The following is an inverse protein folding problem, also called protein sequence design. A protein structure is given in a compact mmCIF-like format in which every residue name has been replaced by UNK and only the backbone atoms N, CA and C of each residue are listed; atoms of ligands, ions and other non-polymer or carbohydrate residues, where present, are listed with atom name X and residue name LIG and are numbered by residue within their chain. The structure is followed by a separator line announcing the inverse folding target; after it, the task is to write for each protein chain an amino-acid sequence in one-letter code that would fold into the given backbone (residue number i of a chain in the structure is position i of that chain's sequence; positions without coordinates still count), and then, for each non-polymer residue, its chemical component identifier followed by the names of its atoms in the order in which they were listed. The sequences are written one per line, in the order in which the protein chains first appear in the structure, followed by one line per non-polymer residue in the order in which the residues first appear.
data_IF_379896639485
#
_entry.id   IF_379896639485
#
_cell.length_a   1.000
_cell.length_b   1.000
_cell.length_c   1.000
_cell.angle_alpha   90.00
_cell.angle_beta   90.00
_cell.angle_gamma   90.00
#
_symmetry.space_group_name_H-M   'P 1'
#
loop_
_entity.id
_entity.type
_entity.pdbx_description
1 polymer ?
#
# COMPACT_ATOMS: atom_id res chain seq x y z
N UNK A 1 16.11 -32.62 -6.78
CA UNK A 1 15.53 -31.14 -7.62
C UNK A 1 15.57 -30.82 -8.96
N UNK A 2 15.19 -30.76 -9.22
CA UNK A 2 14.88 -30.56 -11.08
C UNK A 2 15.15 -28.88 -11.70
N UNK A 3 16.47 -28.94 -12.59
CA UNK A 3 17.14 -27.43 -12.41
C UNK A 3 15.78 -26.71 -12.97
N UNK A 4 15.08 -25.30 -12.16
CA UNK A 4 14.46 -23.72 -12.58
C UNK A 4 14.60 -23.77 -13.79
N UNK A 5 14.29 -23.64 -14.78
CA UNK A 5 14.83 -22.82 -16.01
C UNK A 5 13.79 -22.00 -16.58
N UNK A 6 12.63 -21.61 -15.99
CA UNK A 6 11.52 -20.90 -15.87
C UNK A 6 10.83 -20.54 -15.16
N UNK A 7 10.68 -18.85 -14.89
CA UNK A 7 9.45 -18.21 -13.81
C UNK A 7 8.59 -17.56 -14.07
N UNK A 8 7.29 -17.27 -13.75
CA UNK A 8 6.24 -16.65 -13.80
C UNK A 8 6.54 -15.41 -12.78
N UNK A 9 6.20 -14.23 -13.24
CA UNK A 9 5.90 -13.11 -12.05
C UNK A 9 4.75 -12.33 -12.61
N UNK A 10 4.05 -11.96 -11.49
CA UNK A 10 2.77 -10.82 -11.61
C UNK A 10 3.10 -10.02 -10.28
N UNK A 11 2.09 -9.37 -10.77
CA UNK A 11 1.82 -7.67 -10.08
C UNK A 11 0.36 -7.89 -9.47
N UNK A 12 -0.41 -8.08 -8.38
CA UNK A 12 -1.45 -7.98 -8.03
C UNK A 12 -1.77 -7.63 -6.84
N UNK A 13 -3.53 -6.99 -7.21
CA UNK A 13 -3.76 -5.98 -5.79
C UNK A 13 -3.33 -4.33 -5.94
N UNK A 14 -3.07 -3.87 -5.20
CA UNK A 14 -2.84 -2.41 -4.98
C UNK A 14 -1.36 -2.37 -5.54
N UNK A 15 -1.30 -1.20 -6.44
CA UNK A 15 0.26 -0.66 -7.06
C UNK A 15 1.16 -0.03 -5.24
N UNK A 16 2.09 -0.53 -5.67
CA UNK A 16 3.20 0.20 -4.26
C UNK A 16 4.55 0.94 -5.47
N UNK A 17 4.86 1.72 -4.76
CA UNK A 17 6.56 1.77 -4.86
C UNK A 17 7.28 1.11 -4.63
N UNK A 18 8.24 0.51 -5.63
CA UNK A 18 9.20 -0.36 -5.62
C UNK A 18 8.77 -1.70 -6.48
N UNK A 19 7.61 -1.67 -6.65
CA UNK A 19 6.85 -3.55 -7.54
C UNK A 19 7.86 -3.27 -8.96
N UNK A 20 8.21 -2.18 -9.82
CA UNK A 20 8.92 -2.17 -10.79
C UNK A 20 10.42 -2.17 -10.71
N UNK A 21 11.15 -1.98 -9.23
CA UNK A 21 11.88 -2.50 -8.80
C UNK A 21 12.23 -3.89 -8.59
N UNK A 22 11.12 -4.57 -8.00
CA UNK A 22 11.01 -6.18 -7.79
C UNK A 22 11.08 -6.81 -9.01
N UNK A 23 10.19 -5.92 -10.27
CA UNK A 23 10.16 -6.85 -11.27
C UNK A 23 11.27 -7.00 -11.96
N UNK A 24 12.41 -5.44 -11.91
CA UNK A 24 13.90 -5.66 -12.58
C UNK A 24 14.77 -6.71 -11.83
N UNK A 25 15.00 -6.60 -10.20
CA UNK A 25 15.64 -7.51 -9.91
C UNK A 25 15.25 -9.23 -10.03
N UNK A 26 14.09 -9.51 -10.39
CA UNK A 26 13.65 -10.72 -10.83
C UNK A 26 14.50 -11.40 -11.96
N UNK A 27 14.23 -10.18 -12.68
CA UNK A 27 14.51 -10.51 -14.43
C UNK A 27 16.05 -10.24 -14.27
N UNK A 28 16.94 -9.84 -13.81
CA UNK A 28 18.13 -9.49 -13.57
C UNK A 28 18.89 -10.53 -13.18
N UNK A 29 18.23 -11.10 -11.93
CA UNK A 29 19.00 -12.25 -11.20
C UNK A 29 18.36 -13.62 -11.77
N UNK A 30 17.43 -13.69 -12.69
CA UNK A 30 16.69 -14.73 -12.92
C UNK A 30 18.08 -15.07 -14.76
N UNK A 31 18.22 -13.71 -15.53
CA UNK A 31 19.02 -13.45 -16.52
C UNK A 31 20.12 -14.34 -16.13
N UNK A 32 20.99 -14.06 -15.33
CA UNK A 32 22.78 -14.14 -14.34
C UNK A 32 22.64 -16.15 -14.18
N UNK A 33 21.51 -16.17 -14.10
CA UNK A 33 21.20 -18.26 -13.59
C UNK A 33 20.83 -18.24 -14.86
N UNK A 34 20.37 -18.17 -16.18
CA UNK A 34 20.15 -18.71 -17.63
C UNK A 34 18.78 -18.88 -17.42
N UNK A 35 17.99 -18.49 -16.81
CA UNK A 35 16.03 -18.81 -16.27
C UNK A 35 15.51 -17.91 -17.12
N UNK A 36 14.39 -18.29 -17.80
CA UNK A 36 13.80 -17.42 -18.43
C UNK A 36 12.61 -16.99 -17.66
N UNK A 37 11.88 -15.39 -17.82
CA UNK A 37 11.16 -15.27 -16.99
C UNK A 37 10.01 -14.67 -17.72
N UNK A 38 8.68 -14.87 -17.57
CA UNK A 38 7.39 -14.41 -18.40
C UNK A 38 6.67 -13.75 -17.76
N UNK A 39 6.69 -12.49 -17.58
CA UNK A 39 5.81 -11.44 -17.08
C UNK A 39 4.57 -11.88 -17.27
N UNK A 40 3.30 -12.10 -16.67
CA UNK A 40 1.91 -11.86 -16.45
C UNK A 40 1.46 -10.65 -16.49
N UNK A 41 0.46 -10.12 -17.01
CA UNK A 41 -0.25 -8.70 -17.30
C UNK A 41 -1.30 -8.93 -16.59
N UNK A 42 -1.90 -7.21 -15.74
CA UNK A 42 -3.14 -7.52 -14.78
C UNK A 42 -3.36 -8.94 -13.83
N UNK A 43 -1.95 -8.97 -13.16
CA UNK A 43 -2.29 -9.94 -12.15
C UNK A 43 -2.65 -11.10 -12.86
N UNK A 44 -3.32 -11.93 -12.27
CA UNK A 44 -4.39 -12.97 -11.61
C UNK A 44 -5.05 -13.08 -13.15
N UNK A 45 -5.21 -12.05 -13.59
CA UNK A 45 -6.17 -11.99 -14.98
C UNK A 45 -5.49 -12.66 -16.39
N UNK A 46 -4.15 -11.94 -16.18
CA UNK A 46 -3.39 -12.53 -17.48
C UNK A 46 -3.04 -13.81 -17.21
N UNK A 47 -3.04 -14.24 -15.59
CA UNK A 47 -2.71 -15.94 -15.94
C UNK A 47 -3.56 -16.40 -16.12
N UNK A 48 -5.09 -16.25 -15.84
CA UNK A 48 -5.87 -17.08 -16.54
C UNK A 48 -6.26 -16.67 -17.88
N UNK A 49 -5.90 -15.59 -18.55
CA UNK A 49 -6.10 -15.47 -19.91
C UNK A 49 -5.32 -15.79 -20.75
N UNK A 50 -4.04 -16.49 -19.96
CA UNK A 50 -2.96 -16.30 -20.72
C UNK A 50 -1.95 -15.33 -21.47
N UNK A 51 -2.48 -14.17 -20.58
CA UNK A 51 -1.24 -12.56 -21.47
C UNK A 51 -0.11 -12.47 -20.40
N UNK A 52 0.47 -12.78 -21.12
CA UNK A 52 1.65 -12.57 -20.67
C UNK A 52 2.84 -12.11 -21.93
N UNK A 53 4.16 -11.87 -21.46
CA UNK A 53 5.25 -11.14 -22.15
C UNK A 53 6.58 -11.78 -21.43
N UNK A 54 7.23 -12.51 -22.25
CA UNK A 54 8.55 -12.96 -22.12
C UNK A 54 9.56 -11.51 -21.63
N UNK A 55 10.40 -11.34 -20.33
CA UNK A 55 10.65 -10.17 -19.89
C UNK A 55 12.46 -10.41 -19.90
N UNK A 56 12.63 -9.24 -20.76
CA UNK A 56 14.09 -9.32 -21.54
C UNK A 56 14.78 -8.10 -20.65
N UNK A 57 16.06 -8.27 -20.79
CA UNK A 57 16.74 -6.89 -19.81
C UNK A 57 16.33 -5.74 -19.90
N UNK A 58 16.14 -5.22 -21.89
CA UNK A 58 16.00 -3.97 -22.21
C UNK A 58 14.44 -3.57 -21.47
N UNK A 59 13.36 -4.20 -21.42
CA UNK A 59 11.89 -4.17 -20.96
C UNK A 59 12.08 -4.03 -19.59
N UNK A 60 13.23 -4.30 -18.61
CA UNK A 60 13.44 -3.22 -17.56
C UNK A 60 14.17 -2.68 -17.07
N UNK A 61 14.80 -2.02 -18.08
CA UNK A 61 15.66 -0.81 -18.18
C UNK A 61 14.67 0.23 -18.03
N UNK A 62 15.54 1.09 -16.81
CA UNK A 62 15.07 2.52 -16.59
C UNK A 62 13.77 2.72 -15.55
N UNK A 63 13.44 1.59 -14.87
CA UNK A 63 12.12 1.25 -14.66
C UNK A 63 12.00 1.05 -12.71
N UNK A 64 13.48 1.27 -12.18
CA UNK A 64 13.97 0.68 -10.57
C UNK A 64 13.62 2.04 -10.03
N UNK A 65 13.73 3.20 -10.53
CA UNK A 65 13.03 4.66 -9.92
C UNK A 65 11.44 4.79 -10.37
N UNK A 66 10.91 3.84 -11.26
CA UNK A 66 9.69 4.65 -11.34
C UNK A 66 8.59 3.63 -10.53
N UNK A 67 7.86 4.33 -9.79
CA UNK A 67 6.23 4.00 -8.95
C UNK A 67 5.21 3.45 -10.45
N UNK A 68 4.29 2.58 -9.15
CA UNK A 68 3.56 1.59 -10.38
C UNK A 68 4.15 -0.02 -10.85
N UNK A 69 3.78 0.09 -11.99
CA UNK A 69 4.00 -1.27 -12.55
C UNK A 69 4.22 -1.59 -13.92
N UNK A 70 5.08 -2.20 -14.75
CA UNK A 70 4.79 -2.62 -15.87
C UNK A 70 4.14 -3.52 -16.76
N UNK A 71 3.79 -4.35 -15.63
CA UNK A 71 3.06 -5.57 -15.89
C UNK A 71 1.39 -5.59 -15.30
N UNK A 72 1.22 -4.11 -14.81
CA UNK A 72 -0.20 -3.51 -14.38
C UNK A 72 -0.69 -4.51 -13.40
N UNK A 73 -1.80 -4.33 -12.68
CA UNK A 73 -2.40 -5.15 -11.78
C UNK A 73 -3.75 -4.99 -11.49
N UNK A 74 -4.62 -5.61 -11.45
CA UNK A 74 -5.88 -6.03 -11.38
C UNK A 74 -6.14 -6.65 -10.20
N UNK A 75 -7.49 -6.26 -9.55
CA UNK A 75 -8.62 -7.53 -9.26
C UNK A 75 -8.93 -8.59 -9.54
N UNK A 76 -8.84 -9.87 -9.36
CA UNK A 76 -9.28 -10.74 -10.20
C UNK A 76 -10.58 -11.53 -9.59
N UNK A 77 -11.28 -11.09 -9.49
CA UNK A 77 -12.62 -11.88 -8.78
C UNK A 77 -12.84 -13.73 -9.30
N UNK A 78 -12.60 -13.62 -10.58
CA UNK A 78 -12.61 -14.97 -11.33
C UNK A 78 -11.61 -16.04 -10.34
N UNK A 79 -10.68 -15.21 -10.04
CA UNK A 79 -9.83 -16.25 -8.81
C UNK A 79 -10.27 -17.25 -7.74
N UNK A 80 -11.41 -16.20 -7.25
CA UNK A 80 -12.21 -16.81 -6.23
C UNK A 80 -13.08 -18.03 -6.25
N UNK A 81 -13.85 -17.82 -7.79
CA UNK A 81 -14.11 -19.19 -8.26
C UNK A 81 -13.69 -20.30 -7.61
N UNK A 82 -14.19 -21.56 -7.78
CA UNK A 82 -13.79 -22.77 -7.64
C UNK A 82 -13.26 -23.62 -8.48
N UNK A 83 -13.04 -23.10 -9.67
CA UNK A 83 -12.23 -23.58 -10.96
C UNK A 83 -10.97 -22.47 -11.21
N UNK A 84 -11.02 -20.75 -11.10
CA UNK A 84 -10.19 -20.40 -11.13
C UNK A 84 -8.41 -20.68 -10.83
N UNK A 85 -8.45 -21.21 -9.24
CA UNK A 85 -7.57 -21.29 -9.09
C UNK A 85 -6.70 -23.11 -9.78
N UNK A 86 -7.60 -23.78 -10.43
CA UNK A 86 -7.22 -25.31 -11.45
C UNK A 86 -6.59 -24.67 -12.58
N UNK A 87 -7.73 -23.65 -13.44
CA UNK A 87 -7.14 -22.94 -14.43
C UNK A 87 -6.20 -22.40 -14.68
N UNK A 88 -5.41 -21.34 -13.85
CA UNK A 88 -3.96 -20.84 -13.08
C UNK A 88 -3.22 -21.64 -12.84
N UNK A 89 -3.17 -22.75 -12.24
CA UNK A 89 -2.50 -23.99 -12.26
C UNK A 89 -2.07 -24.63 -13.86
N UNK A 90 -2.85 -24.87 -14.37
CA UNK A 90 -2.88 -25.49 -15.77
C UNK A 90 -2.31 -24.51 -16.86
N UNK A 91 -2.17 -23.20 -16.73
CA UNK A 91 -1.60 -22.31 -17.41
C UNK A 91 -0.17 -22.28 -17.23
N UNK A 92 -0.01 -22.21 -15.75
CA UNK A 92 1.53 -22.54 -15.61
C UNK A 92 2.36 -23.60 -16.01
N UNK A 93 1.45 -24.95 -15.75
CA UNK A 93 1.92 -26.21 -16.41
C UNK A 93 2.08 -26.07 -17.76
N UNK A 94 1.08 -25.41 -18.61
CA UNK A 94 1.17 -25.13 -20.35
C UNK A 94 1.92 -24.85 -20.81
N UNK A 95 2.65 -23.55 -19.85
CA UNK A 95 4.15 -22.73 -20.02
C UNK A 95 5.04 -23.12 -19.84
N UNK A 96 5.60 -24.39 -18.96
CA UNK A 96 6.24 -25.24 -18.40
C UNK A 96 7.19 -24.09 -17.48
N UNK A 97 6.03 -23.16 -16.24
CA UNK A 97 6.37 -22.59 -15.23
C UNK A 97 7.12 -23.30 -14.56
N UNK A 98 7.80 -23.22 -13.67
CA UNK A 98 8.68 -23.98 -12.52
C UNK A 98 8.75 -23.30 -11.39
N UNK A 99 8.43 -22.14 -11.45
CA UNK A 99 7.91 -21.30 -9.99
C UNK A 99 7.34 -20.26 -10.62
N UNK A 100 6.46 -19.62 -9.81
CA UNK A 100 5.94 -18.95 -9.68
C UNK A 100 6.27 -17.68 -8.62
N UNK A 101 6.48 -16.32 -9.09
CA UNK A 101 6.84 -15.28 -8.11
C UNK A 101 5.44 -14.21 -8.13
N UNK A 102 5.10 -13.87 -6.72
CA UNK A 102 3.86 -13.08 -7.18
C UNK A 102 3.63 -11.92 -6.15
N UNK A 103 3.85 -10.87 -6.81
CA UNK A 103 4.14 -9.19 -6.18
C UNK A 103 3.16 -8.49 -5.57
N UNK A 104 2.71 -8.81 -4.50
CA UNK A 104 1.05 -8.03 -3.84
C UNK A 104 1.10 -8.12 -2.51
N UNK A 105 -0.14 -7.87 -2.15
CA UNK A 105 -0.30 -7.94 -0.58
C UNK A 105 -1.01 -9.40 -0.29
N UNK A 106 -2.07 -9.33 0.72
CA UNK A 106 -2.67 -11.02 1.70
C UNK A 106 -3.60 -11.22 0.68
N UNK A 107 -4.25 -10.25 0.60
CA UNK A 107 -5.84 -10.96 -0.32
C UNK A 107 -4.46 -11.52 -2.24
N UNK A 108 -3.80 -11.32 -2.58
CA UNK A 108 -2.78 -12.08 -3.60
C UNK A 108 -1.91 -13.16 -2.66
N UNK A 109 -1.38 -13.43 -1.89
CA UNK A 109 -1.00 -14.31 -1.01
C UNK A 109 -1.97 -15.93 -0.71
N UNK A 110 -3.20 -15.33 -0.64
CA UNK A 110 -4.37 -16.04 -0.31
C UNK A 110 -4.76 -16.68 -1.52
N UNK A 111 -4.44 -16.00 -2.71
CA UNK A 111 -4.87 -16.39 -4.01
C UNK A 111 -3.96 -17.40 -4.47
N UNK A 112 -2.49 -16.96 -4.40
CA UNK A 112 -1.16 -17.89 -4.48
C UNK A 112 -1.68 -19.10 -3.96
N UNK A 113 -2.13 -19.18 -2.30
CA UNK A 113 -2.27 -20.24 -1.26
C UNK A 113 -3.15 -21.09 -2.41
N UNK A 114 -4.48 -20.89 -2.88
CA UNK A 114 -5.47 -21.59 -3.31
C UNK A 114 -4.74 -21.96 -4.87
N UNK A 115 -4.09 -21.68 -5.37
CA UNK A 115 -3.08 -22.21 -6.37
C UNK A 115 -2.28 -23.45 -6.32
N UNK A 116 -1.28 -23.00 -5.54
CA UNK A 116 -0.74 -24.00 -4.82
C UNK A 116 -1.32 -24.95 -4.64
N UNK A 117 -2.75 -25.36 -4.39
CA UNK A 117 -3.25 -26.81 -4.53
C UNK A 117 -3.13 -27.91 -5.98
N UNK A 118 -3.23 -27.16 -6.61
CA UNK A 118 -3.26 -27.74 -8.19
C UNK A 118 -1.98 -27.34 -8.61
N UNK A 119 -0.89 -26.66 -8.19
CA UNK A 119 0.41 -26.80 -8.90
C UNK A 119 1.25 -27.28 -8.12
N UNK A 120 2.69 -27.50 -9.03
CA UNK A 120 3.58 -28.81 -8.55
C UNK A 120 4.99 -27.79 -8.35
N UNK A 121 4.73 -26.92 -9.30
CA UNK A 121 5.71 -26.14 -9.25
C UNK A 121 5.76 -25.03 -7.78
N UNK A 122 6.91 -24.32 -7.59
CA UNK A 122 7.17 -23.46 -6.41
C UNK A 122 6.40 -22.03 -6.53
N UNK A 123 5.72 -21.59 -5.44
CA UNK A 123 5.17 -20.32 -5.16
C UNK A 123 5.66 -19.37 -4.44
N UNK A 124 6.34 -17.88 -4.74
CA UNK A 124 6.96 -16.75 -3.92
C UNK A 124 6.23 -15.94 -3.79
N UNK A 125 5.97 -15.73 -2.20
CA UNK A 125 5.12 -14.11 -2.27
C UNK A 125 6.30 -12.90 -1.71
N UNK A 126 6.24 -11.67 -2.68
CA UNK A 126 6.70 -11.17 -2.17
C UNK A 126 5.69 -9.59 -2.12
N UNK A 127 6.27 -9.27 -0.68
CA UNK A 127 4.91 -8.51 -0.04
C UNK A 127 4.76 -6.84 -0.57
N UNK A 128 4.33 -6.59 -1.58
CA UNK A 128 4.29 -5.28 -2.39
C UNK A 128 2.79 -4.23 -1.97
N UNK A 129 2.52 -4.04 -1.06
CA UNK A 129 1.76 -2.71 -0.63
C UNK A 129 2.29 -1.67 0.35
N UNK A 130 1.86 -0.95 0.79
CA UNK A 130 2.21 0.36 1.25
C UNK A 130 1.46 0.17 2.26
N UNK A 131 0.46 -0.45 3.06
CA UNK A 131 -0.03 -0.44 4.23
C UNK A 131 0.57 -1.38 5.55
N UNK A 132 1.33 -2.09 5.01
CA UNK A 132 2.33 -3.14 6.06
C UNK A 132 1.49 -3.70 6.68
N UNK A 133 0.21 -4.53 5.86
CA UNK A 133 -0.55 -5.32 6.42
C UNK A 133 -0.69 -6.65 6.50
N UNK A 134 1.31 -7.31 5.82
CA UNK A 134 1.25 -8.33 5.54
C UNK A 134 2.33 -9.27 6.88
N UNK A 135 1.14 -10.08 7.62
CA UNK A 135 1.78 -11.02 8.82
C UNK A 135 3.35 -11.68 8.30
N UNK A 136 3.83 -11.87 9.21
CA UNK A 136 5.17 -12.56 8.88
C UNK A 136 6.65 -11.61 7.73
N UNK A 137 6.52 -10.38 7.56
CA UNK A 137 7.14 -9.27 7.45
C UNK A 137 7.27 -7.78 8.20
N UNK A 138 8.80 -7.56 8.80
CA UNK A 138 9.04 -6.00 8.92
C UNK A 138 8.24 -5.07 8.20
N UNK A 139 8.37 -5.23 7.11
CA UNK A 139 7.97 -3.70 6.01
C UNK A 139 8.12 -4.51 4.76
N UNK A 140 6.64 -4.06 4.36
CA UNK A 140 6.37 -4.58 3.07
C UNK A 140 6.71 -3.52 1.90
N UNK A 141 7.31 -3.73 0.67
CA UNK A 141 7.59 -3.03 -0.70
C UNK A 141 6.57 -1.98 -1.03
N UNK A 142 6.95 -0.62 -0.78
CA UNK A 142 6.38 0.65 -0.88
C UNK A 142 6.02 1.33 0.83
N UNK A 143 6.00 0.91 1.46
CA UNK A 143 5.37 1.32 3.05
C UNK A 143 6.32 2.26 3.23
N UNK A 144 7.61 2.47 3.23
CA UNK A 144 8.54 3.22 3.27
C UNK A 144 8.27 4.87 2.67
N UNK A 145 8.57 4.53 1.44
CA UNK A 145 8.34 5.42 0.85
C UNK A 145 6.80 6.10 0.28
N UNK A 146 5.58 5.68 0.65
CA UNK A 146 4.41 6.17 1.56
C UNK A 146 4.50 6.61 2.74
N UNK A 147 5.89 6.68 3.41
CA UNK A 147 5.80 7.18 4.96
C UNK A 147 6.48 8.82 4.18
N UNK A 148 7.44 8.45 3.27
CA UNK A 148 8.03 9.84 2.86
C UNK A 148 7.15 10.53 2.19
N UNK A 149 6.16 10.04 1.69
CA UNK A 149 5.80 10.67 0.75
C UNK A 149 4.23 11.76 2.02
N UNK A 150 4.20 11.37 3.05
CA UNK A 150 3.66 11.90 3.81
C UNK A 150 3.98 12.35 4.71
N UNK A 151 5.00 12.86 5.05
CA UNK A 151 6.17 13.66 5.76
C UNK A 151 6.48 14.43 4.77
N UNK A 152 6.70 14.68 3.90
CA UNK A 152 7.00 15.51 2.94
C UNK A 152 5.70 16.43 2.41
N UNK A 153 4.63 16.08 2.56
CA UNK A 153 3.09 16.43 2.91
C UNK A 153 2.57 17.05 4.16
N UNK A 154 3.15 16.50 5.13
CA UNK A 154 2.86 17.05 6.36
C UNK A 154 3.65 18.25 6.53
N UNK A 155 4.93 18.30 6.36
CA UNK A 155 5.97 19.38 6.47
C UNK A 155 4.86 20.66 5.88
N UNK A 156 4.87 20.65 4.88
CA UNK A 156 4.58 22.04 3.91
C UNK A 156 3.24 22.35 4.82
N UNK A 157 1.72 20.86 4.59
CA UNK A 157 0.99 21.95 5.45
C UNK A 157 1.12 22.13 7.02
N UNK A 158 2.06 22.09 7.59
CA UNK A 158 2.68 22.62 8.82
C UNK A 158 3.08 24.22 8.50
N UNK A 159 3.47 24.29 7.67
CA UNK A 159 3.96 25.55 7.08
C UNK A 159 2.73 26.48 7.08
N UNK A 160 1.26 26.24 6.55
CA UNK A 160 0.11 26.71 6.07
C UNK A 160 -0.72 26.50 7.42
N UNK A 161 -0.26 26.00 8.44
CA UNK A 161 -1.33 25.55 9.67
C UNK A 161 -0.63 26.68 10.85
N UNK A 162 0.88 26.61 10.65
CA UNK A 162 1.28 28.07 11.61
C UNK A 162 0.82 29.05 10.86
N UNK A 163 1.02 29.89 9.62
CA UNK A 163 0.94 30.76 9.10
C UNK A 163 -0.59 31.16 9.59
N UNK A 164 -1.50 30.38 9.62
CA UNK A 164 -3.12 30.52 9.72
C UNK A 164 -4.03 30.41 10.84
N UNK A 165 -2.82 30.04 11.77
CA UNK A 165 -3.43 29.46 13.44
C UNK A 165 -4.70 28.16 13.62
N UNK A 166 -4.20 27.14 12.28
CA UNK A 166 -5.36 26.22 12.21
C UNK A 166 -5.29 24.73 12.45
N UNK A 167 -5.98 24.39 12.53
CA UNK A 167 -6.05 22.55 13.24
C UNK A 167 -6.65 21.98 11.63
N UNK A 168 -5.16 21.45 11.10
CA UNK A 168 -5.63 20.60 10.44
C UNK A 168 -5.59 18.53 10.40
N UNK A 169 -6.19 17.77 10.16
CA UNK A 169 -6.28 16.39 9.61
C UNK A 169 -6.20 16.26 8.32
N UNK A 170 -4.62 15.42 8.83
CA UNK A 170 -4.00 14.80 7.41
C UNK A 170 -4.56 13.59 7.72
N UNK A 171 -4.89 12.81 6.31
CA UNK A 171 -5.71 11.42 6.50
C UNK A 171 -4.62 11.14 5.11
N UNK A 172 -4.08 9.78 5.70
CA UNK A 172 -3.58 8.77 5.32
C UNK A 172 -3.71 7.84 5.04
N UNK A 173 -3.68 6.72 3.93
CA UNK A 173 -3.92 5.62 3.30
C UNK A 173 -3.36 4.73 4.38
N UNK A 174 -3.88 3.34 4.30
CA UNK A 174 -3.10 2.00 4.81
C UNK A 174 -4.39 1.10 5.16
N UNK A 175 -5.70 1.55 4.62
CA UNK A 175 -7.00 0.58 4.08
C UNK A 175 -7.74 0.19 6.18
N UNK A 176 -7.08 -0.66 6.45
CA UNK A 176 -7.93 -1.29 7.81
C UNK A 176 -6.23 -1.08 8.89
N UNK A 177 -5.36 -0.33 8.42
CA UNK A 177 -3.92 -0.81 9.18
C UNK A 177 -3.70 1.08 9.68
N UNK A 178 -3.14 1.33 10.60
CA UNK A 178 -3.05 2.58 11.05
C UNK A 178 -1.40 2.61 10.89
N UNK A 179 -0.29 1.99 10.31
CA UNK A 179 0.99 1.77 10.05
C UNK A 179 1.91 2.87 9.45
N UNK A 180 1.20 3.45 8.45
CA UNK A 180 1.53 4.82 8.03
C UNK A 180 0.82 6.06 8.66
N UNK A 181 0.01 5.89 9.48
CA UNK A 181 -0.35 6.98 10.26
C UNK A 181 0.54 7.29 11.36
N UNK A 182 0.81 6.02 12.19
CA UNK A 182 1.28 5.75 13.28
C UNK A 182 3.10 6.39 12.78
N UNK A 183 3.92 6.04 11.96
CA UNK A 183 4.61 6.29 11.51
C UNK A 183 5.27 7.56 11.23
N UNK A 184 4.31 8.40 10.13
CA UNK A 184 4.68 9.42 9.44
C UNK A 184 4.17 10.70 10.45
N UNK A 185 3.17 10.17 11.52
CA UNK A 185 2.51 11.16 12.26
C UNK A 185 3.85 11.27 13.73
N UNK A 186 4.56 10.63 14.21
CA UNK A 186 5.74 10.40 14.83
C UNK A 186 6.59 10.99 14.41
N UNK A 187 6.94 10.78 13.13
CA UNK A 187 8.54 11.27 12.78
C UNK A 187 8.01 12.64 12.36
N UNK A 188 6.79 13.54 12.03
CA UNK A 188 6.39 14.71 11.89
C UNK A 188 6.14 15.42 13.13
N UNK A 189 6.45 14.89 14.19
CA UNK A 189 5.57 15.26 15.71
C UNK A 189 4.12 16.29 15.17
N UNK A 190 3.43 15.27 14.89
CA UNK A 190 2.00 15.49 15.07
C UNK A 190 1.74 15.35 16.42
N UNK A 191 0.74 16.30 16.51
CA UNK A 191 0.51 16.59 18.10
C UNK A 191 -0.87 15.47 18.59
N UNK A 192 -1.49 14.74 17.46
CA UNK A 192 -1.74 13.33 17.33
C UNK A 192 -2.24 12.74 16.24
N UNK A 193 -2.46 11.66 16.51
CA UNK A 193 -2.41 10.52 15.77
C UNK A 193 -3.73 9.79 15.71
N UNK A 194 -4.32 9.27 14.87
CA UNK A 194 -6.01 8.68 15.12
C UNK A 194 -5.60 7.21 14.02
N UNK A 195 -5.30 6.65 14.55
CA UNK A 195 -5.76 5.04 14.15
C UNK A 195 -6.38 4.03 14.59
N UNK A 196 -7.05 3.05 13.78
CA UNK A 196 -8.30 2.13 13.86
C UNK A 196 -7.74 1.41 15.22
N UNK A 197 -5.88 1.11 15.34
CA UNK A 197 -5.64 0.21 17.01
C UNK A 197 -5.95 1.11 18.07
N UNK A 198 -5.94 2.14 18.08
CA UNK A 198 -6.53 2.93 19.26
C UNK A 198 -8.18 3.02 19.63
N UNK A 199 -8.76 2.18 18.72
CA UNK A 199 -10.05 2.35 18.79
C UNK A 199 -10.90 3.20 17.60
N UNK A 200 -12.02 2.70 17.20
CA UNK A 200 -12.67 3.89 16.18
C UNK A 200 -13.08 4.92 16.97
N UNK A 201 -12.83 6.03 16.74
CA UNK A 201 -13.76 7.30 17.42
C UNK A 201 -15.04 7.51 16.58
N UNK A 202 -16.49 7.91 17.78
CA UNK A 202 -17.29 7.78 17.62
C UNK A 202 -18.22 9.19 17.36
N UNK A 203 -19.20 9.27 16.46
CA UNK A 203 -19.82 10.80 16.32
C UNK A 203 -20.56 10.99 17.97
N UNK A 204 -19.90 12.58 18.36
CA UNK A 204 -20.19 12.68 19.24
C UNK A 204 -19.71 12.54 20.48
N UNK A 205 -18.93 11.50 20.89
CA UNK A 205 -18.13 11.16 21.69
C UNK A 205 -16.41 11.71 20.79
N UNK A 206 -15.98 12.63 20.80
CA UNK A 206 -14.56 13.48 20.65
C UNK A 206 -14.14 13.61 21.34
N UNK A 207 -13.91 13.90 22.59
CA UNK A 207 -13.56 14.05 24.20
C UNK A 207 -11.73 13.95 24.32
N UNK A 208 -11.50 12.91 23.33
CA UNK A 208 -10.16 12.34 22.97
C UNK A 208 -9.19 13.20 22.14
N UNK A 209 -10.32 13.66 21.16
CA UNK A 209 -9.62 14.93 20.33
C UNK A 209 -9.28 16.21 21.14
N UNK A 210 -10.50 16.40 21.56
CA UNK A 210 -10.81 18.12 22.02
C UNK A 210 -10.10 18.16 23.14
N UNK A 211 -10.07 17.20 24.37
CA UNK A 211 -9.34 17.92 25.65
C UNK A 211 -7.77 18.36 25.07
N UNK A 212 -7.08 16.84 24.04
CA UNK A 212 -5.26 17.62 24.02
C UNK A 212 -5.51 19.11 23.32
N UNK A 213 -6.09 19.37 22.09
CA UNK A 213 -6.37 20.80 21.69
C UNK A 213 -6.36 21.55 22.85
N UNK A 214 -8.02 21.54 23.02
CA UNK A 214 -8.30 22.54 24.39
C UNK A 214 -6.59 22.75 25.36
N UNK A 215 -5.81 22.00 25.85
CA UNK A 215 -4.71 22.19 26.32
C UNK A 215 -3.53 22.57 25.60
N UNK A 216 -3.68 22.02 24.25
CA UNK A 216 -2.50 22.50 24.19
C UNK A 216 -2.27 24.01 23.58
N UNK A 217 -3.71 24.64 23.59
CA UNK A 217 -3.94 25.63 23.16
C UNK A 217 -3.70 26.81 24.44
N UNK A 218 -4.02 26.04 25.59
CA UNK A 218 -4.60 27.13 26.94
C UNK A 218 -3.47 27.14 27.62
N UNK A 219 -2.46 26.09 27.04
CA UNK A 219 -1.28 26.04 28.49
C UNK A 219 -0.28 26.04 27.37
N UNK A 220 0.06 25.78 26.56
CA UNK A 220 1.41 26.29 25.86
C UNK A 220 0.93 27.57 24.56
N UNK A 221 -0.09 27.78 24.52
CA UNK A 221 -0.40 29.12 23.54
C UNK A 221 -0.37 28.77 21.96
N UNK A 222 -0.53 27.59 21.86
CA UNK A 222 0.06 26.81 20.77
C UNK A 222 -1.63 27.32 19.40
N UNK A 223 -1.13 27.97 18.94
CA UNK A 223 -2.64 28.19 17.69
C UNK A 223 -2.20 27.28 16.14
N UNK A 224 -1.46 26.57 15.76
CA UNK A 224 -1.70 25.64 15.09
C UNK A 224 -1.17 24.11 15.77
N UNK A 225 -1.89 23.15 14.53
CA UNK A 225 -2.18 21.86 15.46
C UNK A 225 -2.05 20.79 14.14
N UNK A 226 -1.27 19.78 14.06
CA UNK A 226 -1.81 18.84 13.44
C UNK A 226 -2.44 17.56 13.57
N UNK A 227 -3.51 16.69 13.25
CA UNK A 227 -3.68 15.62 13.70
C UNK A 227 -3.82 14.49 12.10
N UNK A 228 -2.85 13.96 12.51
CA UNK A 228 -2.73 12.94 11.65
C UNK A 228 -4.08 11.51 12.06
N UNK A 229 -4.42 11.01 10.72
CA UNK A 229 -5.63 10.62 10.95
C UNK A 229 -5.60 9.21 9.78
N UNK A 230 -5.74 7.97 10.18
CA UNK A 230 -5.82 6.98 9.09
C UNK A 230 -6.80 6.91 8.53
N UNK A 231 -6.87 6.75 6.98
CA UNK A 231 -8.18 6.26 6.60
C UNK A 231 -9.36 5.68 7.20
N UNK A 232 -10.62 5.42 7.31
CA UNK A 232 -11.51 4.92 7.73
C UNK A 232 -11.47 5.11 9.39
N UNK A 233 -11.06 5.50 9.99
CA UNK A 233 -10.91 6.18 11.30
C UNK A 233 -12.03 6.48 11.95
N UNK A 234 -12.96 7.23 11.13
CA UNK A 234 -14.26 8.09 11.67
C UNK A 234 -15.21 7.73 10.59
N UNK A 235 -16.59 7.83 11.02
CA UNK A 235 -18.15 7.49 10.37
C UNK A 235 -17.51 8.58 9.35
N UNK A 236 -17.61 8.44 8.14
CA UNK A 236 -18.20 9.24 6.73
C UNK A 236 -16.41 10.25 6.98
N UNK A 237 -15.78 9.55 7.30
CA UNK A 237 -14.10 9.80 6.74
C UNK A 237 -13.72 11.24 7.52
N UNK A 238 -12.28 11.63 7.57
CA UNK A 238 -11.90 13.16 8.02
C UNK A 238 -12.48 14.23 7.78
N UNK A 239 -12.96 14.25 7.12
CA UNK A 239 -13.63 15.65 6.84
C UNK A 239 -15.09 15.67 7.56
N UNK A 240 -15.88 14.59 7.63
CA UNK A 240 -16.82 15.08 8.77
C UNK A 240 -15.94 15.13 9.95
N UNK A 241 -14.66 14.46 10.18
CA UNK A 241 -14.36 14.50 11.13
C UNK A 241 -14.08 16.14 11.39
N UNK A 242 -13.55 16.59 10.98
CA UNK A 242 -13.09 17.85 10.64
C UNK A 242 -14.41 19.09 10.78
N UNK A 243 -15.43 18.50 10.24
CA UNK A 243 -16.42 19.37 10.52
C UNK A 243 -17.35 19.51 11.87
N UNK A 244 -17.24 18.03 12.33
CA UNK A 244 -17.57 18.00 13.80
C UNK A 244 -16.69 18.72 15.01
N UNK A 245 -15.27 18.58 14.67
CA UNK A 245 -14.24 19.51 15.63
C UNK A 245 -14.73 20.59 15.48
N UNK A 246 -14.98 21.47 14.59
CA UNK A 246 -14.87 22.84 14.33
C UNK A 246 -15.79 23.35 14.85
N UNK A 247 -16.96 22.79 14.88
CA UNK A 247 -18.47 22.88 15.65
C UNK A 247 -18.09 22.56 17.05
N UNK A 248 -17.67 21.86 17.75
CA UNK A 248 -17.54 21.46 18.96
C UNK A 248 -16.61 22.75 19.40
N UNK A 249 -14.94 23.10 19.19
CA UNK A 249 -14.32 23.73 19.68
C UNK A 249 -14.51 25.58 19.00
N UNK A 250 -14.88 25.32 17.91
CA UNK A 250 -15.27 26.82 17.44
C UNK A 250 -13.79 27.43 16.60
N UNK A 251 -13.17 26.57 16.28
CA UNK A 251 -12.37 26.97 15.44
C UNK A 251 -11.88 25.96 14.49
N UNK A 252 -11.49 26.71 13.56
CA UNK A 252 -11.63 26.15 11.63
C UNK A 252 -10.47 24.86 11.85
N UNK A 253 -11.43 23.47 11.71
CA UNK A 253 -10.45 22.94 11.48
C UNK A 253 -10.85 21.90 10.09
N UNK A 254 -9.49 21.87 9.50
CA UNK A 254 -9.63 21.47 7.71
C UNK A 254 -8.81 19.81 7.13
N UNK A 255 -9.78 19.68 6.56
CA UNK A 255 -9.11 17.94 6.12
C UNK A 255 -8.10 18.03 5.34
N UNK A 256 -7.11 17.48 5.33
CA UNK A 256 -6.21 17.49 3.62
C UNK A 256 -5.93 15.61 3.89
N UNK A 257 -6.35 15.37 2.72
CA UNK A 257 -7.09 13.84 2.52
C UNK A 257 -5.62 13.56 1.12
N UNK A 258 -4.74 13.25 1.86
CA UNK A 258 -3.63 12.70 0.76
C UNK A 258 -3.33 11.25 -0.18
N UNK A 259 -4.59 10.88 -0.06
CA UNK A 259 -5.21 9.40 -0.90
C UNK A 259 -4.09 9.21 -1.66
N UNK A 260 -3.80 8.71 -2.96
CA UNK A 260 -3.14 7.80 -3.77
C UNK A 260 -2.00 8.30 -4.27
N UNK A 261 -1.73 9.99 -4.01
CA UNK A 261 0.04 10.21 -4.02
C UNK A 261 0.92 8.79 -3.09
N UNK A 262 0.07 8.61 -2.20
CA UNK A 262 1.01 7.61 -1.33
C UNK A 262 1.32 6.98 -2.03
N UNK A 263 1.03 6.28 -3.04
CA UNK A 263 1.26 5.11 -4.02
C UNK A 263 2.26 5.00 -5.27
N UNK A 264 2.63 6.35 -5.50
CA UNK A 264 3.55 6.58 -6.31
C UNK A 264 4.48 7.33 -5.60
N UNK A 265 5.74 7.66 -6.40
CA UNK A 265 6.55 8.19 -6.60
C UNK A 265 8.02 7.10 -6.93
N UNK A 266 9.19 7.58 -6.65
CA UNK A 266 10.05 7.05 -6.94
C UNK A 266 10.29 6.13 -5.59
N UNK A 267 10.59 4.72 -5.42
CA UNK A 267 11.37 3.92 -4.79
C UNK A 267 12.58 4.09 -4.02
#
# INVERSE_FOLDING_TARGET
MDRIRRIGVLTSGGDAPGMNATIRAVQLTAAACNIEVIGFKHGYNGLLESEYKTLLGHHVQNIIQRGGTILKSARCPALQTPDGPAQAAATLHQLDIDALIVIGGDGSFRGALEIAKHYNGQIIGVPGTIDNDVDGTDNTIGYATAIDTALDAIDKIRDTADAFERIFLVELMGRHSGYIALSAGIAAGAEQIICPEFGRLQPGDLRSVITPIQHAQLLMGKSSYIIVVAENSYPGGTTALADELSKAIGIECRACILGHIQRGGSP
#
